data_IF_387869268018
#
_entry.id   IF_387869268018
#
_cell.length_a   1.000
_cell.length_b   1.000
_cell.length_c   1.000
_cell.angle_alpha   90.00
_cell.angle_beta   90.00
_cell.angle_gamma   90.00
#
_symmetry.space_group_name_H-M   'P 1'
#
loop_
_entity.id
_entity.type
_entity.pdbx_description
1 polymer ?
#
# COMPACT_ATOMS: atom_id res chain seq x y z
N UNK A 1 -10.61 -67.96 -32.83
CA UNK A 1 -11.68 -67.53 -31.90
C UNK A 1 -11.00 -66.29 -31.20
N UNK A 2 -11.01 -65.09 -32.09
CA UNK A 2 -11.95 -63.96 -31.81
C UNK A 2 -12.51 -63.54 -30.57
N UNK A 3 -11.71 -62.30 -30.04
CA UNK A 3 -12.77 -61.15 -29.84
C UNK A 3 -11.75 -59.58 -29.21
N UNK A 4 -11.89 -58.28 -30.27
CA UNK A 4 -11.78 -57.29 -29.94
C UNK A 4 -12.24 -56.71 -29.31
N UNK A 5 -12.11 -55.36 -28.55
CA UNK A 5 -12.14 -54.75 -27.96
C UNK A 5 -11.52 -53.47 -27.77
N UNK A 6 -11.40 -52.18 -28.62
CA UNK A 6 -11.90 -51.37 -28.77
C UNK A 6 -11.21 -50.12 -27.56
N UNK A 7 -10.39 -49.07 -28.84
CA UNK A 7 -9.92 -48.13 -28.42
C UNK A 7 -10.67 -46.76 -28.17
N UNK A 8 -10.08 -46.22 -26.51
CA UNK A 8 -10.84 -45.08 -26.09
C UNK A 8 -9.62 -43.96 -26.26
N UNK A 9 -9.51 -42.58 -27.33
CA UNK A 9 -8.59 -41.97 -27.62
C UNK A 9 -9.65 -40.76 -26.46
N UNK A 10 -8.96 -40.68 -25.37
CA UNK A 10 -9.30 -39.40 -24.53
C UNK A 10 -8.93 -38.11 -25.25
N UNK A 11 -9.27 -37.32 -25.80
CA UNK A 11 -9.46 -35.50 -26.09
C UNK A 11 -9.09 -35.24 -25.01
N UNK A 12 -7.87 -34.61 -24.29
CA UNK A 12 -8.24 -33.42 -23.24
C UNK A 12 -8.39 -32.02 -24.17
N UNK A 13 -9.53 -31.71 -23.42
CA UNK A 13 -10.05 -30.35 -24.22
C UNK A 13 -9.06 -29.36 -23.67
N UNK A 14 -8.88 -27.91 -24.51
CA UNK A 14 -8.18 -26.69 -24.34
C UNK A 14 -9.49 -26.48 -23.52
N UNK A 15 -9.21 -25.77 -22.80
CA UNK A 15 -10.11 -24.66 -21.82
C UNK A 15 -9.66 -23.41 -22.09
N UNK A 16 -10.40 -22.88 -23.02
CA UNK A 16 -10.03 -21.32 -23.08
C UNK A 16 -10.93 -20.56 -22.03
N UNK A 17 -9.95 -20.20 -20.79
CA UNK A 17 -10.75 -18.98 -19.89
C UNK A 17 -10.69 -17.85 -21.21
N UNK A 18 -12.01 -17.80 -21.15
CA UNK A 18 -12.55 -16.02 -20.93
C UNK A 18 -12.19 -15.22 -20.16
N UNK A 19 -10.62 -14.65 -20.75
CA UNK A 19 -10.76 -13.46 -19.49
C UNK A 19 -11.67 -12.38 -19.91
N UNK A 20 -12.66 -12.14 -19.28
CA UNK A 20 -13.32 -11.08 -19.32
C UNK A 20 -12.25 -9.59 -19.12
N UNK A 21 -12.64 -8.98 -20.25
CA UNK A 21 -11.83 -7.91 -21.06
C UNK A 21 -12.47 -6.73 -20.09
N UNK A 22 -12.60 -6.39 -18.96
CA UNK A 22 -13.00 -5.04 -18.47
C UNK A 22 -13.02 -4.20 -18.88
N UNK A 23 -13.75 -3.70 -19.97
CA UNK A 23 -13.82 -2.59 -21.10
C UNK A 23 -13.71 -1.37 -19.92
N UNK A 24 -12.09 -0.31 -20.76
CA UNK A 24 -11.40 1.07 -20.21
C UNK A 24 -12.55 1.62 -19.42
N UNK A 25 -12.37 2.03 -18.68
CA UNK A 25 -13.61 3.03 -18.26
C UNK A 25 -12.89 4.42 -19.39
N UNK A 26 -13.79 4.68 -19.93
CA UNK A 26 -13.34 6.12 -20.78
C UNK A 26 -13.64 6.90 -20.17
N UNK A 27 -13.24 8.22 -19.94
CA UNK A 27 -13.27 9.43 -19.68
C UNK A 27 -14.03 9.86 -20.91
N UNK A 28 -15.35 9.96 -21.08
CA UNK A 28 -15.89 10.00 -22.69
C UNK A 28 -16.14 11.75 -22.54
N UNK A 29 -16.17 12.17 -21.08
CA UNK A 29 -16.71 13.42 -20.86
C UNK A 29 -15.98 14.29 -20.29
N UNK A 30 -15.56 15.69 -20.28
CA UNK A 30 -14.58 16.38 -19.62
C UNK A 30 -14.82 16.58 -18.20
N UNK A 31 -15.82 16.43 -17.59
CA UNK A 31 -16.26 16.33 -16.38
C UNK A 31 -15.64 15.14 -16.02
N UNK A 32 -15.93 13.82 -16.66
CA UNK A 32 -15.35 12.70 -15.94
C UNK A 32 -13.62 12.25 -15.71
N UNK A 33 -12.85 13.63 -16.62
CA UNK A 33 -11.31 13.56 -16.96
C UNK A 33 -11.19 14.77 -15.77
N UNK A 34 -11.67 15.43 -15.67
CA UNK A 34 -11.39 16.52 -14.27
C UNK A 34 -11.50 15.59 -12.86
N UNK A 35 -12.67 15.00 -13.12
CA UNK A 35 -12.67 14.51 -11.44
C UNK A 35 -11.94 13.24 -11.71
N UNK A 36 -11.26 12.78 -12.29
CA UNK A 36 -10.70 11.46 -12.45
C UNK A 36 -8.58 11.89 -12.02
N UNK A 37 -8.96 13.16 -12.47
CA UNK A 37 -7.25 14.23 -12.34
C UNK A 37 -7.43 14.54 -10.46
N UNK A 38 -8.54 14.69 -10.15
CA UNK A 38 -8.62 15.32 -8.84
C UNK A 38 -8.64 14.03 -8.10
N UNK A 39 -9.02 12.76 -8.20
CA UNK A 39 -8.78 11.57 -7.43
C UNK A 39 -7.17 11.06 -7.74
N UNK A 40 -6.52 11.37 -8.32
CA UNK A 40 -5.21 11.13 -8.62
C UNK A 40 -4.79 11.96 -7.96
N UNK A 41 -4.75 13.46 -7.43
CA UNK A 41 -4.41 14.20 -7.10
C UNK A 41 -4.49 14.38 -5.08
N UNK A 42 -6.10 13.83 -4.86
CA UNK A 42 -5.87 13.83 -4.00
C UNK A 42 -5.15 12.40 -3.03
N UNK A 43 -5.15 11.17 -4.02
CA UNK A 43 -4.65 9.98 -3.42
C UNK A 43 -2.85 9.82 -3.45
N UNK A 44 -2.17 10.71 -4.53
CA UNK A 44 -1.21 11.47 -3.89
C UNK A 44 -0.79 12.11 -2.86
N UNK A 45 -1.68 13.20 -2.86
CA UNK A 45 -1.50 13.76 -0.94
C UNK A 45 -1.60 13.25 -0.05
N UNK A 46 -2.52 11.42 -0.05
CA UNK A 46 -2.55 10.63 0.74
C UNK A 46 -0.99 10.14 1.30
N UNK A 47 -0.35 9.96 0.44
CA UNK A 47 0.56 9.26 0.41
C UNK A 47 1.95 9.94 0.76
N UNK A 48 1.60 11.21 0.14
CA UNK A 48 2.65 12.66 0.40
C UNK A 48 3.00 12.99 2.09
N UNK A 49 1.21 13.06 2.94
CA UNK A 49 1.47 13.84 3.92
C UNK A 49 0.78 13.38 4.97
N UNK A 50 0.82 11.64 4.73
CA UNK A 50 0.62 10.80 5.66
C UNK A 50 2.05 10.21 6.52
N UNK A 51 3.01 9.56 6.11
CA UNK A 51 4.29 9.67 6.70
C UNK A 51 4.64 10.88 7.61
N UNK A 52 4.42 11.93 6.90
CA UNK A 52 4.89 13.31 7.55
C UNK A 52 4.50 13.63 8.76
N UNK A 53 2.90 13.50 9.02
CA UNK A 53 2.29 13.49 9.98
C UNK A 53 2.74 12.41 11.03
N UNK A 54 2.70 11.23 10.76
CA UNK A 54 2.62 10.14 11.89
C UNK A 54 3.88 10.63 11.77
N UNK A 55 5.34 10.85 11.57
CA UNK A 55 6.87 11.13 11.79
C UNK A 55 6.41 11.88 13.10
N UNK A 56 5.24 13.08 12.87
CA UNK A 56 5.48 14.24 13.53
C UNK A 56 4.81 13.78 15.01
N UNK A 57 3.76 13.44 14.89
CA UNK A 57 2.86 12.46 15.81
C UNK A 57 3.78 11.65 16.73
N UNK A 58 4.62 10.62 16.16
CA UNK A 58 5.79 9.69 17.09
C UNK A 58 7.02 10.46 17.56
N UNK A 59 7.71 11.19 16.79
CA UNK A 59 8.03 12.42 17.75
C UNK A 59 7.70 13.18 18.78
N UNK A 60 6.69 13.81 18.47
CA UNK A 60 5.89 14.42 20.10
C UNK A 60 5.78 13.73 21.09
N UNK A 61 5.73 12.11 20.82
CA UNK A 61 4.66 11.46 21.50
C UNK A 61 6.17 10.45 22.10
N UNK A 62 7.64 10.53 21.57
CA UNK A 62 8.28 9.92 22.40
C UNK A 62 8.85 10.98 23.06
N UNK A 63 9.15 12.34 22.60
CA UNK A 63 9.75 13.60 23.71
C UNK A 63 9.02 13.43 25.09
N UNK A 64 7.58 13.32 25.13
CA UNK A 64 6.57 12.84 26.66
C UNK A 64 7.31 11.96 26.91
N UNK A 65 7.53 10.70 26.20
CA UNK A 65 7.39 9.56 26.83
C UNK A 65 9.00 9.10 27.37
N UNK A 66 9.65 9.31 26.70
CA UNK A 66 11.24 10.15 27.02
C UNK A 66 11.55 10.88 28.18
N UNK A 67 10.97 12.08 28.11
CA UNK A 67 11.17 13.20 29.34
C UNK A 67 10.48 12.24 30.71
N UNK A 68 9.47 11.48 30.47
CA UNK A 68 9.00 10.89 31.43
C UNK A 68 10.10 9.54 32.11
N UNK A 69 10.77 9.19 31.21
CA UNK A 69 11.69 8.02 31.33
C UNK A 69 13.15 8.62 31.58
N UNK A 70 13.21 10.00 32.00
CA UNK A 70 14.55 10.66 31.74
C UNK A 70 15.90 10.27 30.84
N UNK A 71 14.88 9.87 29.86
CA UNK A 71 15.90 9.88 28.70
C UNK A 71 16.30 11.24 28.07
N UNK A 72 17.65 11.13 27.48
CA UNK A 72 18.54 12.46 26.55
C UNK A 72 17.70 12.45 25.63
N UNK A 73 18.20 13.75 24.81
CA UNK A 73 17.89 13.54 23.22
C UNK A 73 18.49 12.40 22.40
N UNK A 74 20.04 12.17 22.32
CA UNK A 74 20.07 11.02 22.37
C UNK A 74 19.88 9.82 22.30
N UNK A 75 19.12 9.43 23.17
CA UNK A 75 18.70 8.18 23.88
C UNK A 75 17.70 7.77 22.71
N UNK A 76 16.41 9.48 22.76
CA UNK A 76 15.65 8.70 22.13
C UNK A 76 15.66 8.93 20.46
N UNK A 77 16.71 9.56 20.08
CA UNK A 77 17.27 8.99 18.37
C UNK A 77 17.83 8.20 18.15
N UNK A 78 18.20 7.29 19.02
CA UNK A 78 18.94 5.79 19.41
C UNK A 78 18.05 4.86 19.06
N UNK A 79 16.82 5.30 19.82
CA UNK A 79 15.56 4.36 20.08
C UNK A 79 15.14 4.40 18.61
N UNK A 80 14.61 5.59 17.90
CA UNK A 80 14.41 5.82 16.52
C UNK A 80 14.71 5.30 15.17
N UNK A 81 16.37 5.77 15.60
CA UNK A 81 17.21 4.51 14.58
C UNK A 81 17.26 2.79 14.52
N UNK A 82 17.06 2.66 15.65
CA UNK A 82 17.01 1.21 16.09
C UNK A 82 15.57 0.17 15.53
N UNK A 83 14.39 1.01 16.22
CA UNK A 83 13.32 0.76 15.24
C UNK A 83 12.93 0.91 13.53
N UNK A 84 13.94 2.05 13.18
CA UNK A 84 13.88 2.02 11.57
C UNK A 84 14.75 0.69 10.71
N UNK A 85 16.04 0.68 11.38
CA UNK A 85 16.47 -0.36 10.97
C UNK A 85 16.21 -1.26 11.60
N UNK A 86 15.36 -2.11 12.04
CA UNK A 86 14.96 -3.39 12.49
C UNK A 86 14.27 -3.93 11.28
N UNK A 87 14.34 -5.32 11.36
CA UNK A 87 13.92 -6.19 10.12
C UNK A 87 12.27 -6.12 10.11
N UNK A 88 11.46 -6.08 11.15
CA UNK A 88 10.64 -5.82 11.19
C UNK A 88 9.72 -4.69 10.36
N UNK A 89 10.25 -3.36 10.50
CA UNK A 89 10.49 -2.55 9.55
C UNK A 89 10.61 -2.12 8.11
N UNK A 90 11.74 -3.30 7.66
CA UNK A 90 12.04 -3.28 6.77
C UNK A 90 11.51 -4.57 5.77
N UNK A 91 10.80 -5.30 6.50
CA UNK A 91 9.53 -6.07 5.76
C UNK A 91 8.69 -5.68 5.53
N UNK A 92 7.97 -4.67 5.87
CA UNK A 92 6.91 -3.70 5.54
C UNK A 92 7.24 -3.20 4.71
N UNK A 93 8.66 -2.35 4.67
CA UNK A 93 8.90 -1.60 3.75
C UNK A 93 9.14 -2.31 2.09
N UNK A 94 9.33 -3.69 2.24
CA UNK A 94 9.53 -4.90 1.27
C UNK A 94 8.25 -5.06 0.54
N UNK A 95 7.08 -5.30 1.69
CA UNK A 95 5.74 -5.60 1.26
C UNK A 95 5.18 -4.43 0.64
N UNK A 96 5.42 -3.00 0.76
CA UNK A 96 4.99 -1.49 -0.20
C UNK A 96 5.46 -1.60 -0.78
N UNK A 97 7.24 -2.05 -1.82
CA UNK A 97 6.93 -1.94 -2.98
C UNK A 97 7.05 -1.92 -3.92
N UNK A 98 6.05 -3.05 -4.32
CA UNK A 98 5.22 -3.46 -5.46
C UNK A 98 3.99 -2.81 -5.71
N UNK A 99 3.44 -1.95 -4.45
CA UNK A 99 2.62 -1.05 -4.81
C UNK A 99 2.67 0.51 -4.57
N UNK A 100 4.01 0.69 -4.11
CA UNK A 100 4.66 1.73 -4.72
C UNK A 100 4.75 2.07 -6.11
N UNK A 101 5.65 0.77 -7.10
CA UNK A 101 6.17 0.71 -8.22
C UNK A 101 4.75 0.39 -8.84
N UNK A 102 3.41 -0.26 -8.49
CA UNK A 102 2.31 0.10 -9.16
C UNK A 102 1.98 1.48 -9.33
N UNK A 103 1.62 1.92 -8.54
CA UNK A 103 1.48 3.78 -7.96
C UNK A 103 2.20 4.46 -8.93
N UNK A 104 3.77 4.56 -9.24
CA UNK A 104 4.36 4.79 -10.32
C UNK A 104 3.98 4.86 -11.45
N UNK A 105 3.77 3.51 -11.90
CA UNK A 105 3.22 3.34 -13.00
C UNK A 105 2.12 3.74 -13.56
N UNK A 106 1.09 3.53 -12.59
CA UNK A 106 -0.42 4.19 -12.88
C UNK A 106 -0.49 5.56 -13.23
N UNK A 107 0.31 6.61 -12.28
CA UNK A 107 0.77 7.80 -12.79
C UNK A 107 1.15 8.06 -13.85
N UNK A 108 2.37 7.20 -13.96
CA UNK A 108 2.96 7.80 -15.19
C UNK A 108 2.17 7.38 -16.41
N UNK A 109 1.04 6.31 -16.40
CA UNK A 109 0.27 6.05 -17.28
C UNK A 109 -0.35 6.86 -17.60
N UNK A 110 -1.42 7.49 -16.58
CA UNK A 110 -2.24 8.58 -16.44
C UNK A 110 -1.97 10.11 -17.47
N UNK A 111 -0.35 10.37 -17.97
CA UNK A 111 -0.16 11.07 -19.23
C UNK A 111 -0.02 10.97 -20.49
N UNK A 112 0.10 9.35 -21.06
CA UNK A 112 -0.40 8.61 -21.64
C UNK A 112 -0.33 9.23 -22.95
N UNK A 113 -0.08 8.83 -24.02
CA UNK A 113 -1.11 9.37 -25.35
C UNK A 113 -2.12 9.65 -25.69
N UNK A 114 -2.93 8.46 -25.23
CA UNK A 114 -4.59 9.37 -25.32
C UNK A 114 -4.68 9.45 -23.26
N UNK A 115 -4.90 10.80 -22.97
CA UNK A 115 -4.68 10.86 -21.79
C UNK A 115 -6.40 10.67 -21.18
N UNK A 116 -7.48 11.10 -21.96
CA UNK A 116 -8.96 10.61 -21.89
C UNK A 116 -8.79 9.30 -21.45
N UNK A 117 -8.58 8.23 -22.29
CA UNK A 117 -9.07 6.92 -21.89
C UNK A 117 -7.86 6.31 -20.44
N UNK A 118 -6.50 6.43 -20.95
CA UNK A 118 -6.07 6.37 -19.92
C UNK A 118 -6.11 6.95 -18.20
N UNK A 119 -6.55 8.07 -18.44
CA UNK A 119 -6.78 8.66 -16.88
C UNK A 119 -7.61 8.09 -15.97
N UNK A 120 -9.10 7.85 -16.60
CA UNK A 120 -9.90 6.72 -14.97
C UNK A 120 -9.43 6.22 -15.44
N UNK A 121 -8.66 4.92 -16.18
CA UNK A 121 -8.08 3.79 -15.88
C UNK A 121 -7.25 3.71 -14.90
N UNK A 122 -6.17 4.73 -15.13
CA UNK A 122 -5.46 5.23 -14.02
C UNK A 122 -5.53 5.56 -12.49
N UNK A 123 -6.51 6.46 -12.59
CA UNK A 123 -7.32 7.17 -11.29
C UNK A 123 -7.53 5.79 -10.26
N UNK A 124 -8.57 5.12 -11.06
CA UNK A 124 -8.92 3.61 -10.30
C UNK A 124 -7.29 2.86 -9.67
N UNK A 125 -6.63 2.93 -10.69
CA UNK A 125 -5.17 1.77 -9.55
C UNK A 125 -4.38 2.79 -8.99
N UNK A 126 -3.92 4.18 -9.38
CA UNK A 126 -3.42 5.24 -8.20
C UNK A 126 -4.11 5.35 -6.88
N UNK A 127 -5.26 5.03 -7.10
CA UNK A 127 -6.10 5.39 -5.60
C UNK A 127 -6.35 3.93 -5.16
N UNK A 128 -5.81 2.89 -5.52
CA UNK A 128 -5.80 1.36 -4.98
C UNK A 128 -4.43 1.35 -4.59
N UNK A 129 -3.88 1.24 -5.33
CA UNK A 129 -2.14 1.39 -4.62
C UNK A 129 -1.76 2.69 -3.91
N UNK A 130 -2.15 4.02 -4.17
CA UNK A 130 -2.22 4.74 -2.63
C UNK A 130 -2.79 4.27 -1.83
N UNK A 131 -3.88 3.55 -1.46
CA UNK A 131 -4.45 3.11 -0.07
C UNK A 131 -3.45 1.77 0.40
N UNK A 132 -2.82 1.17 -0.65
CA UNK A 132 -2.13 0.66 -0.14
C UNK A 132 -0.89 0.58 0.79
N UNK A 133 0.08 1.55 0.12
CA UNK A 133 0.60 2.45 0.33
C UNK A 133 0.68 3.33 1.45
N UNK A 134 -0.49 3.70 1.70
CA UNK A 134 -1.00 4.45 2.90
C UNK A 134 -1.37 3.24 4.45
N UNK A 135 -2.06 2.44 4.28
CA UNK A 135 -2.09 1.39 5.20
C UNK A 135 -0.97 0.97 5.59
N UNK A 136 0.36 0.57 4.40
CA UNK A 136 1.63 0.52 5.43
C UNK A 136 2.24 0.94 5.95
N UNK A 137 2.43 2.25 5.91
CA UNK A 137 2.77 3.56 6.42
C UNK A 137 2.52 3.72 7.88
N UNK A 138 0.69 3.48 7.89
CA UNK A 138 0.11 3.44 9.24
C UNK A 138 0.57 2.17 10.19
N UNK A 139 1.12 0.99 9.67
CA UNK A 139 1.70 -0.46 10.43
C UNK A 139 3.19 0.11 10.51
N UNK A 140 3.57 0.73 9.73
CA UNK A 140 5.15 1.06 9.87
C UNK A 140 5.24 2.09 11.53
N UNK A 141 4.73 2.65 11.04
CA UNK A 141 3.95 3.98 12.07
C UNK A 141 3.74 3.13 13.61
N UNK A 142 2.87 2.49 13.34
CA UNK A 142 2.38 1.29 14.39
C UNK A 142 3.70 0.73 15.21
N UNK A 143 4.55 0.24 14.16
CA UNK A 143 5.59 -0.79 14.47
C UNK A 143 6.65 0.15 15.28
N UNK A 144 7.15 1.23 14.76
CA UNK A 144 7.94 1.99 15.26
C UNK A 144 7.34 2.29 16.63
N UNK A 145 6.39 2.84 16.63
CA UNK A 145 5.69 3.61 17.83
C UNK A 145 5.73 2.11 19.58
N UNK A 146 5.66 1.41 18.52
CA UNK A 146 5.90 0.05 19.52
C UNK A 146 7.11 -0.55 19.96
N UNK A 147 8.10 -0.65 19.14
CA UNK A 147 9.68 -0.46 19.07
C UNK A 147 10.33 0.28 20.16
N UNK A 148 9.43 1.38 20.23
CA UNK A 148 10.19 2.09 20.81
C UNK A 148 9.72 2.56 21.83
N UNK A 149 8.18 1.63 22.40
CA UNK A 149 7.55 1.46 23.97
C UNK A 149 6.37 3.03 24.37
N UNK A 150 6.26 3.58 22.72
CA UNK A 150 5.53 4.60 22.95
C UNK A 150 3.85 4.35 22.80
N UNK A 151 3.19 3.38 22.90
CA UNK A 151 2.27 2.53 22.75
C UNK A 151 2.55 2.09 24.14
N UNK A 152 2.31 2.32 25.42
CA UNK A 152 2.42 1.82 26.34
C UNK A 152 1.39 0.54 26.84
N UNK A 153 1.48 0.12 27.87
CA UNK A 153 0.96 -1.13 28.43
C UNK A 153 -0.04 -0.61 28.68
N UNK A 154 -0.80 0.27 28.57
CA UNK A 154 -2.65 0.47 29.52
C UNK A 154 -3.50 -0.07 28.44
N UNK A 155 -3.01 -0.84 27.72
CA UNK A 155 -4.17 -2.14 26.95
C UNK A 155 -4.08 -3.76 27.99
N UNK A 156 -2.82 -3.88 28.29
CA UNK A 156 -2.85 -4.82 29.08
C UNK A 156 -3.62 -5.03 30.21
N UNK A 157 -3.54 -3.76 31.12
CA UNK A 157 -4.86 -3.78 32.68
C UNK A 157 -6.13 -4.40 32.31
N UNK A 158 -6.32 -4.14 30.96
CA UNK A 158 -8.72 -4.36 31.52
C UNK A 158 -8.91 -6.06 30.69
N UNK A 159 -7.72 -6.79 30.98
CA UNK A 159 -7.96 -8.43 30.73
C UNK A 159 -7.47 -8.45 31.67
N UNK A 160 -8.09 -8.82 32.75
CA UNK A 160 -7.89 -9.51 34.28
C UNK A 160 -8.58 -9.44 34.77
#
# INVERSE_FOLDING_TARGET
>A
MALTRLSASSLLALALTGAAHASPTECGSGARYTAAQAEIDAALKTVGDGPQRNRARLESQLKTSGAARGWSQEQQAEMLRRAYSSAGYWELEKQKQPHVSTLMQAVTASSGPDPRLSKCTAAKQVKASAWAVADIHSRQYAYVAREVGIISQAVQTKAR
#
